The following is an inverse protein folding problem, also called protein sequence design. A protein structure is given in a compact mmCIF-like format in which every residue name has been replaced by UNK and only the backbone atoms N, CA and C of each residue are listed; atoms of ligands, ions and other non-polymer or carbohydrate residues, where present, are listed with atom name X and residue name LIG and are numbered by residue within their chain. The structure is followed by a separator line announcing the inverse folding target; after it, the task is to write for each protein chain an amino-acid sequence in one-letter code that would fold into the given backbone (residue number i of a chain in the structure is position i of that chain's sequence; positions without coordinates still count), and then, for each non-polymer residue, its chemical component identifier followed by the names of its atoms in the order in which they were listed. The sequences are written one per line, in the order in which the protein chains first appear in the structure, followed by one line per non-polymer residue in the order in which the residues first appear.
data_IF_061918889614
#
_entry.id   IF_061918889614
#
_cell.length_a   1.000
_cell.length_b   1.000
_cell.length_c   1.000
_cell.angle_alpha   90.00
_cell.angle_beta   90.00
_cell.angle_gamma   90.00
#
_symmetry.space_group_name_H-M   'P 1'
#
loop_
_entity.id
_entity.type
_entity.pdbx_description
1 polymer ?
#
# COMPACT_ATOMS: atom_id res chain seq x y z
N UNK A 1 -8.22 -7.37 44.77
CA UNK A 1 -7.68 -8.33 44.11
C UNK A 1 -7.12 -7.53 42.98
N UNK A 2 -5.60 -7.87 43.29
CA UNK A 2 -4.54 -7.96 42.55
C UNK A 2 -4.95 -7.97 41.26
N UNK A 3 -5.57 -7.23 40.17
CA UNK A 3 -5.16 -6.85 38.54
C UNK A 3 -4.27 -6.90 38.33
N UNK A 4 -3.88 -8.55 38.21
CA UNK A 4 -1.86 -8.40 37.17
C UNK A 4 -2.56 -8.74 36.04
N UNK A 5 -1.81 -7.26 35.21
CA UNK A 5 -1.65 -7.70 33.99
C UNK A 5 -1.03 -8.95 33.61
N UNK A 6 -1.57 -9.26 33.05
CA UNK A 6 -0.12 -11.36 32.64
C UNK A 6 1.16 -10.23 32.21
N UNK A 7 2.14 -11.63 32.72
CA UNK A 7 3.53 -11.61 32.07
C UNK A 7 3.39 -11.01 30.74
N UNK A 8 3.56 -9.73 30.29
CA UNK A 8 3.63 -9.30 28.95
C UNK A 8 4.64 -10.44 27.87
N UNK A 9 3.70 -11.43 26.88
CA UNK A 9 4.97 -11.77 25.80
C UNK A 9 6.39 -11.57 25.49
N UNK A 10 7.27 -12.14 25.75
CA UNK A 10 8.57 -11.66 25.66
C UNK A 10 8.90 -11.00 24.07
N UNK A 11 8.19 -12.08 22.91
CA UNK A 11 8.34 -11.73 21.46
C UNK A 11 7.56 -10.56 21.06
N UNK A 12 6.78 -9.94 22.35
CA UNK A 12 5.51 -9.03 22.03
C UNK A 12 6.13 -7.44 22.25
N UNK A 13 7.11 -7.69 22.87
CA UNK A 13 8.05 -6.37 24.09
C UNK A 13 8.11 -5.64 22.91
N UNK A 14 8.19 -4.45 23.30
CA UNK A 14 8.41 -3.33 22.22
C UNK A 14 9.81 -3.14 22.87
N UNK A 15 10.84 -2.31 21.97
CA UNK A 15 12.44 -1.90 22.21
C UNK A 15 12.39 -0.82 21.30
N UNK A 16 13.14 0.19 22.11
CA UNK A 16 13.72 1.04 21.29
C UNK A 16 15.36 1.10 21.58
N UNK A 17 15.97 1.43 20.44
CA UNK A 17 17.42 1.72 20.62
C UNK A 17 17.64 3.00 20.74
N UNK A 18 18.87 3.20 22.08
CA UNK A 18 19.24 4.37 22.04
C UNK A 18 19.62 5.74 21.18
N UNK A 19 19.05 6.65 21.12
CA UNK A 19 19.87 7.58 20.19
C UNK A 19 20.92 7.28 19.42
N UNK A 20 22.25 7.16 19.96
CA UNK A 20 23.22 7.11 19.65
C UNK A 20 24.05 5.91 18.73
N UNK A 21 22.76 4.70 19.57
CA UNK A 21 22.76 3.40 18.76
C UNK A 21 21.85 3.24 17.49
N UNK A 22 21.03 4.40 17.51
CA UNK A 22 19.86 3.84 16.41
C UNK A 22 21.12 5.34 15.39
N UNK A 23 21.81 6.16 15.17
CA UNK A 23 22.21 6.53 14.88
C UNK A 23 23.69 5.63 14.07
N UNK A 24 24.00 5.20 14.52
CA UNK A 24 25.39 4.36 14.34
C UNK A 24 24.64 3.14 13.61
N UNK A 25 23.17 2.67 13.76
CA UNK A 25 22.75 1.43 12.90
C UNK A 25 22.35 2.15 11.71
N UNK A 26 22.08 3.56 11.81
CA UNK A 26 21.49 4.39 10.53
C UNK A 26 22.51 4.66 9.43
N UNK A 27 23.74 5.08 10.06
CA UNK A 27 24.88 5.10 9.27
C UNK A 27 25.33 3.95 8.59
N UNK A 28 25.68 2.38 9.16
CA UNK A 28 25.84 1.26 8.56
C UNK A 28 24.75 0.97 7.81
N UNK A 29 23.90 1.19 7.79
CA UNK A 29 22.37 1.00 6.59
C UNK A 29 22.60 2.21 5.69
N UNK A 30 22.95 3.11 5.86
CA UNK A 30 23.01 3.86 4.67
C UNK A 30 23.95 3.46 3.82
N UNK A 31 25.18 3.25 4.59
CA UNK A 31 26.38 2.74 3.33
C UNK A 31 26.24 1.32 2.68
N UNK A 32 25.28 0.24 3.05
CA UNK A 32 24.80 -0.93 2.66
C UNK A 32 24.15 -0.10 1.54
N UNK A 33 23.47 0.30 1.92
CA UNK A 33 21.77 1.19 0.40
C UNK A 33 23.27 2.15 -0.69
N UNK A 34 24.11 2.93 0.06
CA UNK A 34 24.84 3.35 -0.94
C UNK A 34 25.85 2.40 -1.85
N UNK A 35 26.15 1.56 -1.59
CA UNK A 35 26.99 0.45 -2.41
C UNK A 35 25.77 -0.68 -3.08
N UNK A 36 24.95 -0.77 -2.43
CA UNK A 36 23.54 -2.13 -3.13
C UNK A 36 23.96 -1.67 -4.57
N UNK A 37 23.92 -2.84 -5.50
CA UNK A 37 23.47 -3.10 -6.80
C UNK A 37 22.58 -3.58 -6.96
N UNK A 38 21.33 -3.91 -5.70
CA UNK A 38 20.02 -4.45 -6.07
C UNK A 38 19.32 -4.42 -4.49
N UNK A 39 18.91 -3.16 -4.15
CA UNK A 39 18.50 -3.25 -3.20
C UNK A 39 16.53 -3.00 -2.94
N UNK A 40 16.32 -3.76 -1.59
CA UNK A 40 14.67 -3.89 -2.10
C UNK A 40 14.24 -4.20 -0.54
N UNK A 41 12.76 -3.31 -0.08
CA UNK A 41 12.39 -3.10 1.50
C UNK A 41 11.11 -4.04 1.06
N UNK A 42 11.22 -5.28 2.27
CA UNK A 42 9.99 -5.49 2.86
C UNK A 42 9.26 -4.71 3.87
N UNK A 43 8.05 -4.93 3.41
CA UNK A 43 7.04 -3.94 4.36
C UNK A 43 5.41 -4.76 4.78
N UNK A 44 6.01 -4.34 6.48
CA UNK A 44 4.34 -5.26 7.12
C UNK A 44 3.61 -3.78 7.75
N UNK A 45 2.48 -4.52 8.81
CA UNK A 45 1.31 -2.92 8.84
C UNK A 45 2.36 -2.03 9.86
N UNK A 46 3.71 -1.88 10.60
CA UNK A 46 4.57 -1.08 11.10
C UNK A 46 4.43 0.26 10.19
N UNK A 47 4.33 0.29 9.08
CA UNK A 47 4.65 1.08 8.52
C UNK A 47 3.47 2.18 8.11
N UNK A 48 2.46 1.70 8.25
CA UNK A 48 0.96 2.22 8.16
C UNK A 48 0.53 2.68 9.75
N UNK A 49 1.33 2.73 10.83
CA UNK A 49 0.83 2.83 12.51
C UNK A 49 0.42 4.12 12.42
N UNK A 50 1.47 5.43 11.98
CA UNK A 50 1.48 6.82 12.17
C UNK A 50 0.43 6.81 11.01
N UNK A 51 -0.01 6.87 10.14
CA UNK A 51 -1.32 7.03 9.58
C UNK A 51 -3.10 6.73 10.59
N UNK A 52 -2.74 6.49 11.43
CA UNK A 52 -3.87 5.81 12.22
C UNK A 52 -4.74 4.25 11.32
N UNK A 53 -3.23 3.72 11.15
CA UNK A 53 -4.06 2.33 10.53
C UNK A 53 -3.50 1.47 11.72
N UNK A 54 -3.72 0.73 12.71
CA UNK A 54 -3.69 -0.15 13.39
C UNK A 54 -2.77 -1.74 12.81
N UNK A 55 -2.21 -2.11 13.83
CA UNK A 55 -1.05 -3.02 12.75
C UNK A 55 -1.99 -4.29 13.76
N UNK A 56 -1.28 -5.39 13.63
CA UNK A 56 -2.35 -6.68 13.64
C UNK A 56 -2.13 -6.82 15.28
N UNK A 57 -0.35 -7.17 15.70
CA UNK A 57 -0.10 -8.02 16.79
C UNK A 57 0.76 -7.18 17.71
N UNK A 58 0.92 -5.64 18.08
CA UNK A 58 1.27 -4.59 18.70
C UNK A 58 0.64 -5.03 20.03
N UNK A 59 1.43 -5.04 21.14
CA UNK A 59 0.81 -5.76 22.61
C UNK A 59 -0.11 -4.63 23.35
N UNK A 60 -0.93 -5.01 24.24
CA UNK A 60 -1.95 -4.45 24.83
C UNK A 60 -0.97 -3.04 25.84
N UNK A 61 0.12 -2.66 25.39
CA UNK A 61 1.18 -2.22 26.16
C UNK A 61 1.97 -1.47 25.08
N UNK A 62 1.61 -1.08 23.85
CA UNK A 62 2.08 -0.74 22.32
C UNK A 62 2.46 0.89 23.43
N UNK A 63 3.55 1.20 22.45
CA UNK A 63 3.91 2.78 22.33
C UNK A 63 3.02 3.44 21.19
N UNK A 64 2.31 2.35 19.76
CA UNK A 64 1.54 3.13 19.16
C UNK A 64 0.41 3.88 19.05
N UNK A 65 0.29 5.19 18.99
CA UNK A 65 -0.62 6.17 18.32
C UNK A 65 -2.14 5.08 18.26
N UNK A 66 -2.27 4.42 17.55
CA UNK A 66 -3.26 3.35 17.16
C UNK A 66 -3.61 2.17 18.29
N UNK A 67 -3.18 1.94 18.93
CA UNK A 67 -2.98 1.15 20.44
C UNK A 67 -3.08 -0.36 19.76
N UNK A 68 -3.40 -1.43 21.11
CA UNK A 68 -3.19 -2.92 19.99
C UNK A 68 -3.44 -3.38 19.16
N UNK A 69 -3.06 -4.15 18.63
CA UNK A 69 -3.11 -4.72 17.26
C UNK A 69 -4.25 -5.61 16.90
N UNK A 70 -4.84 -5.45 15.91
CA UNK A 70 -6.49 -6.00 15.71
C UNK A 70 -6.03 -7.55 16.41
N UNK A 71 -5.64 -8.21 16.57
CA UNK A 71 -5.72 -9.40 16.95
C UNK A 71 -5.69 -9.68 17.93
N UNK A 72 -4.50 -9.02 18.53
CA UNK A 72 -3.94 -8.65 19.99
C UNK A 72 -5.22 -8.76 20.78
N UNK A 73 -6.04 -7.39 20.28
CA UNK A 73 -7.97 -7.20 20.74
C UNK A 73 -8.43 -8.32 20.51
N UNK A 74 -8.71 -8.95 19.49
CA UNK A 74 -9.45 -10.21 19.32
C UNK A 74 -9.17 -11.68 20.29
N UNK A 75 -7.84 -11.62 20.55
CA UNK A 75 -7.52 -12.68 21.40
C UNK A 75 -7.52 -12.33 23.27
N UNK A 76 -7.97 -10.88 22.94
CA UNK A 76 -8.44 -10.53 24.28
C UNK A 76 -9.62 -10.16 24.72
N UNK A 77 -10.54 -11.26 24.35
CA UNK A 77 -11.78 -10.84 24.84
C UNK A 77 -12.41 -9.79 26.08
N UNK A 78 -12.90 -8.47 25.83
CA UNK A 78 -13.41 -7.14 26.91
C UNK A 78 -12.26 -6.66 27.10
N UNK A 79 -11.29 -6.56 26.47
CA UNK A 79 -10.35 -5.93 26.08
C UNK A 79 -10.59 -4.68 24.85
N UNK A 80 -9.95 -3.14 25.55
CA UNK A 80 -11.18 -2.08 24.40
C UNK A 80 -9.74 -1.17 24.35
N UNK A 81 -9.57 -0.70 23.33
CA UNK A 81 -8.74 0.64 22.73
C UNK A 81 -8.94 1.74 23.57
N UNK A 82 -7.52 2.29 24.46
CA UNK A 82 -7.95 3.83 25.22
C UNK A 82 -8.97 4.72 24.08
N UNK A 83 -9.78 5.38 24.96
CA UNK A 83 -10.91 6.45 24.57
C UNK A 83 -9.66 7.43 23.82
N UNK A 84 -8.46 7.44 23.81
CA UNK A 84 -8.02 8.59 23.13
C UNK A 84 -6.85 8.05 21.97
N UNK A 85 -6.77 6.93 21.88
CA UNK A 85 -6.65 6.20 20.11
C UNK A 85 -7.82 6.77 19.43
N UNK A 86 -6.99 6.80 18.40
CA UNK A 86 -8.00 7.30 17.10
C UNK A 86 -7.52 6.31 15.83
N UNK A 87 -8.26 6.02 15.25
CA UNK A 87 -8.08 5.07 13.95
C UNK A 87 -8.68 5.63 12.80
N UNK A 88 -7.84 5.41 11.37
CA UNK A 88 -8.56 6.44 10.05
C UNK A 88 -9.03 4.82 9.34
N UNK A 89 -9.95 4.98 8.70
CA UNK A 89 -10.24 4.49 7.91
C UNK A 89 -9.31 4.03 6.73
N UNK A 90 -9.11 2.88 5.74
CA UNK A 90 -8.07 2.64 4.78
C UNK A 90 -7.84 3.50 4.17
N UNK A 91 -9.22 4.01 3.41
CA UNK A 91 -9.79 4.95 2.19
C UNK A 91 -8.86 6.22 2.97
N UNK A 92 -9.13 6.93 3.91
CA UNK A 92 -8.76 7.93 4.45
C UNK A 92 -7.51 8.07 4.82
N UNK A 93 -6.92 6.83 5.34
CA UNK A 93 -5.22 7.47 5.88
C UNK A 93 -4.71 8.10 4.39
N UNK A 94 -3.53 8.90 5.03
CA UNK A 94 -2.70 9.30 3.80
C UNK A 94 -1.37 8.30 4.21
N UNK A 95 -0.43 8.38 2.71
CA UNK A 95 1.10 7.56 3.24
C UNK A 95 1.79 8.49 4.23
N UNK A 96 2.35 7.51 5.02
CA UNK A 96 3.75 8.30 5.91
C UNK A 96 4.81 8.84 5.29
N UNK A 97 5.60 8.90 6.64
CA UNK A 97 6.90 9.34 6.39
C UNK A 97 7.44 8.16 6.09
N UNK A 98 7.61 7.11 5.81
CA UNK A 98 8.23 6.04 5.50
C UNK A 98 7.72 5.38 4.07
N UNK A 99 6.36 5.87 3.92
CA UNK A 99 6.12 5.74 2.30
C UNK A 99 6.62 6.48 1.51
N UNK A 100 6.76 7.49 1.35
CA UNK A 100 7.31 9.08 0.99
C UNK A 100 8.29 8.96 0.66
N UNK A 101 9.43 8.44 1.69
CA UNK A 101 10.68 7.75 1.70
C UNK A 101 10.93 6.72 0.92
N UNK A 102 10.48 5.51 0.97
CA UNK A 102 10.74 5.02 -0.18
C UNK A 102 10.37 5.43 -1.84
N UNK A 103 9.20 6.10 -1.93
CA UNK A 103 8.94 6.68 -3.40
C UNK A 103 10.02 7.52 -4.02
N UNK A 104 10.54 8.19 -2.73
CA UNK A 104 12.24 9.23 -3.53
C UNK A 104 13.11 8.00 -3.38
N UNK A 105 13.25 7.04 -2.86
CA UNK A 105 14.75 6.38 -3.15
C UNK A 105 14.35 5.27 -4.77
N UNK A 106 13.05 5.14 -4.85
CA UNK A 106 12.66 4.43 -6.35
C UNK A 106 13.28 5.59 -7.70
N UNK A 107 12.49 6.82 -7.42
CA UNK A 107 12.81 8.11 -7.70
C UNK A 107 14.33 8.02 -8.48
N UNK A 108 15.13 8.18 -7.66
CA UNK A 108 16.41 8.08 -7.66
C UNK A 108 17.17 6.57 -8.12
N UNK A 109 16.21 5.82 -8.17
CA UNK A 109 16.44 4.28 -8.30
C UNK A 109 17.76 3.55 -7.67
N UNK A 110 17.45 3.82 -6.56
CA UNK A 110 18.32 3.30 -5.25
C UNK A 110 17.34 2.17 -4.52
N UNK A 111 15.80 1.97 -4.55
CA UNK A 111 15.06 1.20 -4.18
C UNK A 111 14.48 0.83 -5.65
N UNK A 112 15.21 -0.52 -5.81
CA UNK A 112 14.29 -1.65 -7.09
C UNK A 112 13.35 -2.16 -6.89
N UNK A 113 12.98 -2.43 -5.57
CA UNK A 113 11.51 -3.42 -5.55
C UNK A 113 11.12 -3.08 -3.94
N UNK A 114 9.68 -3.28 -3.70
CA UNK A 114 9.07 -3.37 -2.56
C UNK A 114 8.47 -4.60 -2.72
N UNK A 115 8.50 -5.48 -1.27
CA UNK A 115 7.31 -6.31 -1.31
C UNK A 115 6.43 -6.21 0.21
N UNK A 116 5.27 -5.99 -0.26
CA UNK A 116 4.41 -5.51 1.04
C UNK A 116 2.94 -6.64 1.23
N UNK A 117 3.66 -6.99 2.35
CA UNK A 117 1.76 -7.66 2.87
C UNK A 117 0.83 -6.72 3.56
N UNK A 118 0.63 -5.27 3.61
CA UNK A 118 0.22 -4.62 3.38
C UNK A 118 -1.03 -4.42 2.52
N UNK A 119 -2.25 -4.32 2.94
CA UNK A 119 -3.49 -4.51 2.10
C UNK A 119 -4.45 -3.12 1.76
N UNK A 120 -3.84 -1.65 3.16
CA UNK A 120 -3.97 -0.72 3.09
C UNK A 120 -3.64 0.11 1.58
N UNK A 121 -3.10 -0.36 0.72
CA UNK A 121 -2.92 0.18 -0.82
C UNK A 121 -2.42 1.57 -0.72
N UNK A 122 -1.51 2.34 0.38
CA UNK A 122 -0.87 3.48 0.76
C UNK A 122 0.53 3.81 -0.41
N UNK A 123 0.87 2.75 -0.43
CA UNK A 123 2.29 2.31 -1.06
C UNK A 123 2.39 2.83 -2.64
N UNK A 124 0.40 2.06 -3.22
CA UNK A 124 0.25 2.82 -4.77
C UNK A 124 -0.21 4.53 -4.64
N UNK A 125 -0.93 4.77 -3.65
CA UNK A 125 -1.25 5.85 -3.27
C UNK A 125 -0.80 6.73 -2.82
N UNK A 126 0.99 6.87 -2.37
CA UNK A 126 1.63 7.42 -2.17
C UNK A 126 2.43 7.44 -3.67
N UNK A 127 2.02 7.23 -4.71
CA UNK A 127 3.01 7.38 -6.06
C UNK A 127 3.91 6.55 -6.29
N UNK A 128 4.07 5.43 -5.49
CA UNK A 128 5.12 4.04 -6.33
C UNK A 128 4.55 3.39 -7.10
N UNK A 129 4.86 3.13 -8.32
CA UNK A 129 4.97 2.97 -9.32
C UNK A 129 4.64 1.32 -9.28
N UNK A 130 3.30 0.77 -10.11
CA UNK A 130 3.25 -0.61 -9.26
C UNK A 130 4.33 -1.81 -9.93
N UNK A 131 4.94 -1.54 -11.05
CA UNK A 131 6.05 -2.48 -11.58
C UNK A 131 7.35 -2.36 -10.42
N UNK A 132 7.26 -1.86 -9.37
CA UNK A 132 8.28 -1.78 -8.26
C UNK A 132 7.61 -2.46 -7.20
N UNK A 133 6.66 -3.00 -6.95
CA UNK A 133 5.91 -3.36 -5.85
C UNK A 133 5.01 -4.87 -6.07
N UNK A 134 5.50 -5.69 -5.22
CA UNK A 134 4.54 -6.79 -5.40
C UNK A 134 3.96 -6.69 -3.64
N UNK A 135 2.33 -7.04 -4.00
CA UNK A 135 0.94 -6.63 -3.00
C UNK A 135 0.89 -7.97 -2.23
N UNK A 136 1.62 -8.63 -1.71
CA UNK A 136 1.68 -10.07 -1.88
C UNK A 136 0.36 -11.06 -0.91
N UNK A 137 -0.40 -10.10 -0.13
CA UNK A 137 -1.71 -10.29 0.50
C UNK A 137 -2.95 -9.38 -0.48
N UNK A 138 -2.68 -8.96 -1.53
CA UNK A 138 -3.93 -7.82 -2.15
C UNK A 138 -3.74 -6.68 -1.52
N UNK A 139 -4.91 -6.21 -2.12
CA UNK A 139 -4.98 -4.59 -1.89
C UNK A 139 -6.60 -4.06 -1.64
N UNK A 140 -7.10 -3.79 -0.73
CA UNK A 140 -8.22 -3.41 -0.26
C UNK A 140 -9.22 -2.38 -1.46
N UNK A 141 -8.08 -1.29 -2.39
CA UNK A 141 -8.94 -0.67 -3.37
C UNK A 141 -8.55 -1.22 -4.50
N UNK A 142 -8.16 -2.62 -4.57
CA UNK A 142 -7.72 -3.07 -6.02
C UNK A 142 -8.68 -4.29 -6.72
N UNK A 143 -9.30 -4.22 -8.02
CA UNK A 143 -9.83 -5.26 -8.67
C UNK A 143 -9.56 -5.86 -9.81
N UNK A 144 -9.61 -7.10 -10.09
CA UNK A 144 -8.82 -8.15 -10.93
C UNK A 144 -9.67 -8.41 -11.72
N UNK A 145 -9.83 -8.27 -12.96
CA UNK A 145 -10.64 -9.37 -13.95
C UNK A 145 -9.58 -10.61 -14.16
N UNK A 146 -10.64 -11.68 -14.06
CA UNK A 146 -9.75 -13.17 -13.75
C UNK A 146 -10.04 -13.35 -15.66
N UNK A 147 -10.73 -13.01 -16.31
CA UNK A 147 -10.37 -13.42 -18.03
C UNK A 147 -9.74 -12.65 -18.45
N UNK A 148 -9.11 -11.37 -18.46
CA UNK A 148 -8.11 -10.73 -18.99
C UNK A 148 -6.78 -9.84 -18.29
N UNK A 149 -7.34 -9.96 -16.98
CA UNK A 149 -6.05 -9.82 -15.83
C UNK A 149 -6.12 -8.22 -16.07
N UNK A 150 -7.14 -7.77 -16.53
CA UNK A 150 -6.72 -5.91 -16.08
C UNK A 150 -7.11 -5.47 -14.91
N UNK A 151 -6.39 -4.85 -14.32
CA UNK A 151 -6.33 -4.10 -13.50
C UNK A 151 -7.25 -2.59 -12.88
N UNK A 152 -8.18 -2.72 -12.01
CA UNK A 152 -8.63 -1.55 -11.44
C UNK A 152 -8.42 -0.92 -10.29
N UNK A 153 -8.32 0.35 -10.11
CA UNK A 153 -7.59 0.90 -8.84
C UNK A 153 -9.59 1.72 -8.41
N UNK A 154 -9.55 1.96 -7.26
CA UNK A 154 -10.11 2.62 -6.71
C UNK A 154 -10.14 3.54 -5.71
N UNK A 155 -10.88 4.42 -5.23
CA UNK A 155 -10.66 5.51 -4.44
C UNK A 155 -11.58 4.55 -2.91
N UNK A 156 -12.27 3.90 -3.25
CA UNK A 156 -13.06 2.95 -2.52
C UNK A 156 -12.44 1.36 -2.21
N UNK A 157 -13.11 0.80 -1.29
CA UNK A 157 -12.70 -0.37 -0.51
C UNK A 157 -13.63 -1.07 -1.84
N UNK A 158 -12.88 -2.13 -2.33
CA UNK A 158 -13.46 -3.22 -3.60
C UNK A 158 -14.32 -4.35 -3.06
N UNK A 159 -13.73 -5.10 -1.91
CA UNK A 159 -14.83 -5.91 -0.94
C UNK A 159 -16.14 -5.67 -1.23
N UNK A 160 -17.08 -6.35 -1.44
CA UNK A 160 -18.49 -6.18 -1.34
C UNK A 160 -19.20 -7.65 -0.70
N UNK A 161 -18.75 -8.63 -0.83
CA UNK A 161 -19.14 -10.02 -0.09
C UNK A 161 -19.09 -9.57 1.27
N UNK A 162 -19.66 -10.14 1.99
CA UNK A 162 -20.03 -10.62 3.71
C UNK A 162 -19.38 -11.71 3.84
N UNK A 163 -19.38 -12.43 3.19
CA UNK A 163 -18.72 -14.10 3.24
C UNK A 163 -17.16 -14.19 3.10
N UNK A 164 -16.44 -15.44 4.07
CA UNK A 164 -15.00 -14.88 3.68
C UNK A 164 -14.88 -16.15 2.23
N UNK A 165 -14.05 -15.91 1.64
CA UNK A 165 -13.58 -16.40 0.38
C UNK A 165 -14.68 -15.86 -1.07
N UNK A 166 -15.27 -15.32 -0.74
CA UNK A 166 -16.35 -14.40 -1.87
C UNK A 166 -15.43 -13.61 -2.08
N UNK A 167 -14.62 -13.39 -2.91
CA UNK A 167 -13.95 -12.27 -3.82
C UNK A 167 -15.10 -11.54 -5.02
N UNK A 168 -16.05 -11.66 -5.63
CA UNK A 168 -16.73 -11.42 -6.53
C UNK A 168 -17.05 -10.14 -6.09
N UNK A 169 -16.82 -9.02 -7.16
CA UNK A 169 -17.44 -7.60 -6.62
C UNK A 169 -18.52 -7.57 -7.34
N UNK A 170 -19.58 -6.51 -7.64
CA UNK A 170 -20.92 -6.43 -8.22
C UNK A 170 -20.27 -5.57 -9.37
N UNK A 171 -19.02 -5.57 -10.39
CA UNK A 171 -18.78 -4.48 -11.18
C UNK A 171 -18.65 -5.43 -11.95
N UNK A 172 -18.40 -4.94 -13.65
CA UNK A 172 -17.75 -5.19 -14.77
C UNK A 172 -16.76 -4.83 -15.68
N UNK A 173 -15.99 -5.61 -16.00
CA UNK A 173 -14.69 -5.21 -17.16
C UNK A 173 -15.30 -4.12 -17.87
N UNK A 174 -14.35 -3.32 -17.95
CA UNK A 174 -14.59 -2.59 -19.18
C UNK A 174 -14.19 -2.83 -20.35
N UNK A 175 -13.12 -4.12 -20.19
CA UNK A 175 -12.75 -4.52 -21.68
C UNK A 175 -13.12 -5.91 -22.12
N UNK A 176 -13.95 -6.75 -21.13
CA UNK A 176 -14.44 -7.74 -21.53
C UNK A 176 -15.73 -8.73 -21.27
N UNK A 177 -16.53 -7.42 -20.40
CA UNK A 177 -17.56 -7.63 -19.34
C UNK A 177 -17.86 -8.52 -18.86
N UNK A 178 -16.51 -9.66 -18.16
CA UNK A 178 -16.58 -10.32 -17.05
C UNK A 178 -16.49 -9.50 -15.85
N UNK A 179 -16.87 -10.49 -14.50
CA UNK A 179 -17.06 -9.97 -13.39
C UNK A 179 -15.67 -9.78 -13.17
N UNK A 180 -15.56 -8.82 -11.62
CA UNK A 180 -14.35 -8.66 -11.46
C UNK A 180 -14.54 -8.63 -9.94
N UNK A 181 -13.42 -9.22 -9.40
CA UNK A 181 -12.87 -9.63 -8.47
C UNK A 181 -12.04 -8.80 -7.10
N UNK A 182 -12.18 -8.92 -6.00
CA UNK A 182 -11.33 -8.00 -5.26
C UNK A 182 -9.85 -8.77 -5.14
N UNK A 183 -8.90 -8.71 -4.77
CA UNK A 183 -7.23 -8.99 -4.70
C UNK A 183 -6.95 -9.44 -3.71
N UNK A 184 -7.69 -8.76 -1.98
CA UNK A 184 -7.45 -9.80 -0.99
C UNK A 184 -7.26 -11.16 -0.88
N UNK A 185 -6.59 -11.19 0.04
CA UNK A 185 -6.11 -13.04 0.15
C UNK A 185 -6.32 -12.91 2.15
N UNK A 186 -7.71 -14.16 1.95
CA UNK A 186 -7.81 -14.83 3.09
C UNK A 186 -6.71 -15.63 3.90
N UNK A 187 -7.04 -15.77 5.08
CA UNK A 187 -6.74 -16.72 5.42
C UNK A 187 -7.20 -18.60 5.02
N UNK A 188 -6.23 -18.81 4.82
CA UNK A 188 -6.38 -20.59 3.95
C UNK A 188 -6.21 -20.47 2.50
N UNK A 189 -6.10 -19.20 1.74
CA UNK A 189 -6.11 -19.27 0.58
C UNK A 189 -4.48 -19.04 0.15
N UNK A 190 -4.55 -19.36 -0.82
CA UNK A 190 -3.09 -19.17 -1.70
C UNK A 190 -2.41 -17.88 -2.14
N UNK A 191 -1.48 -17.12 -1.92
CA UNK A 191 -1.04 -15.85 -2.18
C UNK A 191 -1.07 -16.37 -3.81
N UNK A 192 -1.32 -15.02 -4.34
CA UNK A 192 -1.18 -14.65 -6.15
C UNK A 192 0.27 -15.12 -6.55
N UNK A 193 0.52 -16.06 -7.37
CA UNK A 193 1.41 -17.05 -8.15
C UNK A 193 2.50 -15.58 -7.87
N UNK A 194 1.67 -14.51 -8.97
CA UNK A 194 2.42 -13.73 -9.68
C UNK A 194 3.06 -12.90 -9.21
N UNK A 195 2.68 -12.06 -8.16
CA UNK A 195 3.73 -10.99 -6.79
C UNK A 195 4.21 -11.71 -6.47
N UNK A 196 3.89 -13.26 -5.48
CA UNK A 196 4.89 -13.96 -5.08
C UNK A 196 6.15 -14.11 -5.48
N UNK A 197 5.80 -14.55 -7.36
CA UNK A 197 6.98 -14.90 -7.78
C UNK A 197 7.87 -13.53 -8.07
N UNK A 198 7.16 -12.37 -8.47
CA UNK A 198 8.02 -11.17 -8.68
C UNK A 198 8.65 -10.87 -7.51
N UNK A 199 7.97 -11.12 -5.82
CA UNK A 199 9.19 -10.98 -4.82
C UNK A 199 9.98 -11.85 -4.67
N UNK A 200 10.03 -12.94 -5.51
CA UNK A 200 11.29 -14.53 -5.35
C UNK A 200 12.61 -13.67 -6.20
N UNK A 201 11.95 -13.35 -7.41
CA UNK A 201 13.04 -12.67 -8.29
C UNK A 201 13.57 -11.77 -7.81
N UNK A 202 12.97 -10.66 -7.53
CA UNK A 202 13.91 -9.93 -6.93
C UNK A 202 14.51 -9.73 -5.54
N UNK A 203 14.29 -11.06 -4.87
CA UNK A 203 14.67 -11.48 -3.29
C UNK A 203 16.21 -12.20 -4.08
N UNK A 204 16.20 -12.94 -5.06
CA UNK A 204 17.15 -13.87 -5.63
C UNK A 204 18.68 -12.77 -6.08
N UNK A 205 17.88 -11.53 -6.67
CA UNK A 205 18.81 -10.58 -7.19
C UNK A 205 19.19 -9.57 -5.78
N UNK A 206 18.64 -9.35 -4.85
CA UNK A 206 19.12 -8.31 -3.73
C UNK A 206 20.38 -8.80 -3.37
N UNK A 207 21.12 -7.98 -2.88
CA UNK A 207 22.25 -7.24 -2.11
C UNK A 207 21.83 -6.70 -0.72
N UNK A 208 20.80 -6.17 -0.60
CA UNK A 208 20.42 -5.39 0.72
C UNK A 208 19.01 -5.88 0.89
N UNK A 209 18.28 -6.39 1.99
CA UNK A 209 16.68 -6.28 2.08
C UNK A 209 16.83 -5.17 3.52
N UNK A 210 16.02 -4.71 3.82
CA UNK A 210 15.46 -3.65 4.76
C UNK A 210 13.80 -4.15 5.16
N UNK A 211 13.88 -4.70 6.07
CA UNK A 211 12.35 -5.41 6.93
C UNK A 211 11.97 -3.77 6.79
N UNK A 212 10.81 -3.50 7.10
CA UNK A 212 9.97 -2.46 8.12
C UNK A 212 8.51 -3.19 8.52
N UNK A 213 8.60 -2.55 9.81
CA UNK A 213 7.09 -2.96 11.12
C UNK A 213 6.57 -4.25 10.22
N UNK A 214 7.30 -5.15 10.29
CA UNK A 214 6.82 -6.72 9.90
C UNK A 214 7.48 -7.77 10.91
N UNK A 215 6.13 -8.25 11.97
CA UNK A 215 6.68 -9.38 12.72
C UNK A 215 7.44 -10.16 12.02
N UNK A 216 7.45 -10.57 10.63
CA UNK A 216 7.49 -12.01 9.94
C UNK A 216 7.31 -13.15 10.35
N UNK A 217 6.03 -13.47 10.88
CA UNK A 217 5.49 -14.48 11.23
C UNK A 217 3.90 -14.94 10.34
N UNK A 218 4.08 -14.60 9.25
CA UNK A 218 3.24 -15.08 8.30
C UNK A 218 3.78 -15.36 7.18
N UNK A 219 4.28 -16.87 7.19
CA UNK A 219 4.73 -17.49 5.89
C UNK A 219 3.53 -17.80 4.53
N UNK A 220 4.22 -17.78 3.04
CA UNK A 220 4.88 -17.49 2.79
C UNK A 220 5.63 -16.42 2.63
N UNK A 221 4.63 -15.21 2.39
CA UNK A 221 5.63 -13.79 2.66
C UNK A 221 6.72 -13.83 3.26
N UNK A 222 6.93 -14.07 4.72
CA UNK A 222 8.24 -13.98 5.48
C UNK A 222 9.02 -14.62 5.05
N UNK A 223 9.23 -15.79 3.97
CA UNK A 223 10.46 -16.48 3.27
C UNK A 223 11.30 -15.52 2.83
N UNK A 224 11.02 -14.17 2.18
CA UNK A 224 11.57 -13.40 1.06
C UNK A 224 12.52 -12.85 1.79
N UNK A 225 12.51 -12.24 2.83
CA UNK A 225 13.77 -11.88 3.50
C UNK A 225 14.62 -12.56 3.63
N UNK A 226 14.37 -13.81 4.26
CA UNK A 226 15.24 -15.13 4.93
C UNK A 226 16.13 -15.73 3.21
N UNK A 227 15.14 -15.43 2.11
CA UNK A 227 16.10 -15.70 0.55
C UNK A 227 17.02 -15.06 -0.06
N UNK A 228 16.87 -13.43 0.80
CA UNK A 228 18.03 -12.84 0.56
C UNK A 228 19.29 -12.36 1.38
N UNK A 229 19.40 -13.22 2.78
CA UNK A 229 19.95 -13.62 3.77
C UNK A 229 20.77 -15.30 3.23
N UNK A 230 19.80 -16.32 2.92
CA UNK A 230 20.61 -17.31 2.16
C UNK A 230 21.15 -17.36 1.25
N UNK A 231 21.28 -15.74 0.28
CA UNK A 231 21.87 -15.53 -0.53
C UNK A 231 22.92 -15.22 -0.66
N UNK A 232 23.88 -14.64 0.80
CA UNK A 232 24.46 -13.80 1.30
C UNK A 232 24.55 -12.24 1.06
N UNK A 233 22.90 -11.99 0.85
CA UNK A 233 22.69 -10.49 0.95
C UNK A 233 22.94 -9.70 2.51
N UNK A 234 22.80 -8.94 2.83
CA UNK A 234 22.90 -8.21 3.72
C UNK A 234 21.15 -7.71 4.20
N UNK A 235 20.70 -8.13 5.60
CA UNK A 235 19.65 -8.09 6.05
C UNK A 235 19.53 -7.57 6.98
N UNK A 236 18.59 -6.16 6.77
CA UNK A 236 18.61 -5.08 8.11
C UNK A 236 16.63 -5.30 8.24
N UNK A 237 16.64 -5.14 9.78
CA UNK A 237 15.08 -5.44 10.30
C UNK A 237 15.06 -3.95 11.00
N UNK A 238 13.88 -2.78 10.71
CA UNK A 238 13.28 -2.28 11.27
C UNK A 238 12.09 -2.42 11.69
N UNK A 239 11.89 -2.83 13.21
CA UNK A 239 10.82 -3.10 14.29
C UNK A 239 10.78 -2.92 15.63
N UNK A 240 9.98 -2.42 15.69
CA UNK A 240 9.55 -2.24 17.95
C UNK A 240 10.15 -3.76 18.16
N UNK A 241 9.43 -4.94 17.60
CA UNK A 241 8.80 -5.87 18.56
C UNK A 241 10.29 -6.83 17.49
N UNK A 242 10.51 -7.97 18.91
CA UNK A 242 11.74 -9.11 17.49
C UNK A 242 10.88 -9.66 16.75
N UNK A 243 11.45 -9.87 15.77
CA UNK A 243 11.12 -10.72 14.69
C UNK A 243 11.65 -11.88 14.68
N UNK A 244 11.06 -13.38 14.28
CA UNK A 244 11.12 -14.52 14.04
C UNK A 244 12.24 -14.61 13.53
N UNK A 245 12.57 -13.54 12.48
CA UNK A 245 13.99 -13.85 11.52
C UNK A 245 15.45 -12.74 11.92
N UNK A 246 15.23 -12.19 13.35
CA UNK A 246 15.65 -11.19 13.95
C UNK A 246 17.61 -12.37 13.96
N UNK A 247 17.73 -13.28 13.99
CA UNK A 247 19.24 -14.10 13.98
C UNK A 247 19.56 -13.93 12.61
N UNK A 248 18.32 -14.02 11.26
CA UNK A 248 19.30 -13.94 10.43
C UNK A 248 20.15 -12.44 9.95
N UNK A 249 19.22 -11.57 10.59
CA UNK A 249 19.43 -10.07 10.01
C UNK A 249 21.13 -9.81 10.97
N UNK A 250 21.87 -8.88 10.00
CA UNK A 250 22.85 -8.48 10.17
C UNK A 250 22.65 -6.84 11.09
N UNK A 251 21.89 -6.17 10.60
CA UNK A 251 21.28 -5.39 11.49
C UNK A 251 19.92 -4.94 12.43
N UNK A 252 19.34 -5.63 13.57
CA UNK A 252 18.20 -5.48 14.36
C UNK A 252 18.20 -3.72 14.81
N UNK A 253 17.37 -2.84 14.17
CA UNK A 253 16.74 -2.24 14.44
C UNK A 253 15.64 -1.50 15.13
N UNK A 254 15.61 -1.26 16.28
CA UNK A 254 14.49 -0.86 17.38
C UNK A 254 14.06 0.30 17.27
N UNK A 255 13.05 1.02 16.45
CA UNK A 255 12.41 2.29 16.00
C UNK A 255 11.34 2.20 15.56
N UNK A 256 10.40 3.43 15.83
CA UNK A 256 9.30 3.43 14.69
C UNK A 256 9.86 3.83 13.53
N UNK A 257 9.20 3.50 12.60
CA UNK A 257 9.04 3.09 11.22
C UNK A 257 9.67 4.49 10.53
N UNK A 258 8.81 5.50 11.05
CA UNK A 258 9.14 6.92 10.15
C UNK A 258 10.42 7.86 11.09
N UNK A 259 10.66 7.54 12.47
CA UNK A 259 11.88 7.47 12.92
C UNK A 259 13.46 7.20 12.16
N UNK A 260 13.24 6.01 12.04
CA UNK A 260 13.84 5.36 11.01
C UNK A 260 14.52 5.77 10.32
N UNK A 261 13.21 6.07 9.21
CA UNK A 261 13.01 6.50 7.74
C UNK A 261 13.54 8.01 7.66
N UNK A 262 13.32 8.24 8.53
CA UNK A 262 14.10 9.97 8.36
C UNK A 262 15.31 9.91 8.59
N UNK A 263 15.55 9.54 10.05
CA UNK A 263 17.38 9.51 10.09
C UNK A 263 17.99 8.82 9.09
N UNK A 264 17.30 7.80 7.97
CA UNK A 264 18.06 6.95 7.04
C UNK A 264 18.21 7.81 5.62
N UNK A 265 17.24 8.88 5.77
CA UNK A 265 16.96 9.84 4.90
C UNK A 265 18.06 10.79 4.66
N UNK A 266 18.05 11.11 5.93
CA UNK A 266 19.37 12.44 6.27
C UNK A 266 20.91 11.88 6.53
N UNK A 267 20.96 10.61 6.79
CA UNK A 267 22.20 10.04 6.73
C UNK A 267 22.63 9.63 5.37
N UNK A 268 21.78 9.74 4.24
CA UNK A 268 21.42 9.41 2.60
C UNK A 268 21.77 10.74 1.96
N UNK A 269 21.64 12.07 2.84
CA UNK A 269 21.33 13.48 2.20
C UNK A 269 20.33 13.31 1.01
N UNK A 270 18.86 12.63 1.50
CA UNK A 270 17.73 12.79 0.29
C UNK A 270 16.81 13.54 1.24
N UNK A 271 15.68 14.29 0.83
CA UNK A 271 14.80 15.18 1.51
C UNK A 271 13.48 14.17 1.41
N UNK A 272 12.98 14.09 1.95
CA UNK A 272 11.87 13.50 1.84
C UNK A 272 10.61 13.80 1.13
N UNK A 273 9.70 13.78 -0.08
CA UNK A 273 8.80 14.93 -0.24
C UNK A 273 7.81 14.48 0.07
N UNK A 274 6.87 15.74 0.09
CA UNK A 274 5.50 15.74 0.69
C UNK A 274 4.78 14.93 0.18
N UNK A 275 3.66 14.68 0.34
CA UNK A 275 2.30 13.83 -0.17
C UNK A 275 1.55 15.02 -0.81
N UNK A 276 1.55 14.20 -2.31
CA UNK A 276 0.45 14.72 -3.61
C UNK A 276 -0.24 14.10 -3.57
N UNK A 277 -1.68 14.19 -4.08
CA UNK A 277 -2.35 13.80 -4.98
C UNK A 277 -2.64 14.17 -6.41
N UNK A 278 -2.17 13.02 -6.94
CA UNK A 278 -1.97 13.42 -8.30
C UNK A 278 -3.14 12.27 -9.04
N UNK A 279 -4.06 13.23 -9.63
CA UNK A 279 -4.94 12.15 -10.02
C UNK A 279 -5.21 13.06 -12.10
N UNK A 280 -5.12 11.83 -13.45
CA UNK A 280 -5.56 12.11 -14.65
C UNK A 280 -7.04 11.57 -15.22
N UNK A 281 -7.06 12.13 -16.11
CA UNK A 281 -8.30 12.00 -17.05
C UNK A 281 -8.35 12.25 -18.18
N UNK A 282 -8.39 11.19 -19.01
CA UNK A 282 -8.13 10.85 -20.29
C UNK A 282 -9.95 11.35 -20.91
N UNK A 283 -9.63 12.09 -21.71
CA UNK A 283 -10.91 12.26 -22.24
C UNK A 283 -10.71 12.46 -23.99
N UNK A 284 -11.34 11.06 -24.59
CA UNK A 284 -11.05 10.63 -26.02
C UNK A 284 -12.55 10.65 -26.73
N UNK A 285 -12.35 11.75 -27.22
CA UNK A 285 -13.72 12.27 -28.66
C UNK A 285 -13.43 11.29 -30.10
N UNK A 286 -14.18 10.67 -30.43
CA UNK A 286 -14.30 9.85 -31.61
C UNK A 286 -15.68 9.76 -31.72
N UNK A 287 -15.84 10.05 -33.52
CA UNK A 287 -16.76 10.28 -34.32
C UNK A 287 -17.62 10.97 -33.06
N UNK A 288 -18.84 10.51 -32.88
CA UNK A 288 -20.09 11.28 -32.42
C UNK A 288 -19.91 10.70 -30.56
N UNK A 289 -19.00 10.10 -30.08
CA UNK A 289 -18.92 9.38 -28.62
C UNK A 289 -17.78 10.16 -27.78
N UNK A 290 -17.94 10.50 -26.90
CA UNK A 290 -17.03 11.06 -25.73
C UNK A 290 -16.69 9.82 -24.83
N UNK A 291 -15.32 9.49 -24.77
CA UNK A 291 -15.15 9.04 -23.34
C UNK A 291 -14.33 9.87 -22.58
N UNK A 292 -14.63 9.38 -20.96
CA UNK A 292 -13.73 10.24 -20.38
C UNK A 292 -13.67 9.08 -18.93
N UNK A 293 -12.32 9.07 -18.91
CA UNK A 293 -12.08 7.82 -18.10
C UNK A 293 -10.85 8.46 -17.22
N UNK A 294 -11.10 7.82 -15.90
CA UNK A 294 -10.11 8.25 -14.70
C UNK A 294 -8.92 7.11 -14.43
N UNK A 295 -7.21 7.72 -14.69
CA UNK A 295 -6.38 7.03 -14.97
C UNK A 295 -5.80 7.34 -14.09
N UNK A 296 -4.54 5.95 -13.34
CA UNK A 296 -3.63 6.61 -12.77
C UNK A 296 -2.45 6.79 -13.50
N UNK A 297 -1.65 7.94 -12.54
CA UNK A 297 -0.85 9.51 -13.53
C UNK A 297 0.83 8.02 -13.85
N UNK A 298 0.73 6.92 -13.35
CA UNK A 298 2.65 6.52 -13.77
C UNK A 298 2.12 5.80 -14.71
N UNK A 299 0.88 4.95 -14.58
CA UNK A 299 0.62 3.65 -15.90
C UNK A 299 -0.22 3.29 -16.25
N UNK A 300 -1.32 4.47 -16.44
CA UNK A 300 -2.80 4.40 -17.11
C UNK A 300 -3.24 3.46 -16.92
N UNK A 301 -3.39 3.11 -15.56
CA UNK A 301 -4.14 2.04 -15.25
C UNK A 301 -5.46 2.84 -15.09
N UNK A 302 -7.07 2.00 -14.98
CA UNK A 302 -7.97 2.25 -14.50
C UNK A 302 -8.34 2.80 -13.06
N UNK A 303 -8.66 4.03 -13.27
CA UNK A 303 -8.71 4.40 -11.70
C UNK A 303 -10.37 5.50 -11.58
N UNK A 304 -10.67 5.03 -10.06
CA UNK A 304 -12.14 5.61 -9.85
C UNK A 304 -11.51 7.24 -9.61
N UNK A 305 -11.81 8.33 -10.19
CA UNK A 305 -11.74 9.29 -9.89
C UNK A 305 -12.81 10.66 -10.11
N UNK A 306 -13.98 10.18 -10.13
CA UNK A 306 -15.65 10.22 -10.09
C UNK A 306 -16.51 10.02 -9.56
N UNK A 307 -17.31 10.85 -8.42
CA UNK A 307 -18.52 10.25 -8.11
C UNK A 307 -19.36 10.36 -9.47
N UNK A 308 -19.36 11.55 -10.21
CA UNK A 308 -20.14 12.06 -10.95
C UNK A 308 -19.90 12.86 -11.74
N UNK A 309 -19.85 12.70 -13.17
CA UNK A 309 -19.25 13.46 -14.28
C UNK A 309 -20.55 14.77 -14.76
N UNK A 310 -20.14 15.56 -14.85
CA UNK A 310 -21.05 16.21 -16.08
C UNK A 310 -20.53 16.97 -17.35
N UNK A 311 -20.70 16.18 -18.72
CA UNK A 311 -20.52 16.24 -19.87
C UNK A 311 -21.40 17.62 -20.49
N UNK A 312 -21.54 18.76 -20.60
CA UNK A 312 -21.59 19.84 -21.09
C UNK A 312 -21.20 20.11 -22.74
N UNK A 313 -22.62 19.88 -23.67
CA UNK A 313 -22.46 19.91 -25.18
C UNK A 313 -22.58 21.57 -25.51
N UNK A 314 -22.46 21.92 -26.36
CA UNK A 314 -22.37 23.20 -27.44
C UNK A 314 -22.88 23.41 -28.18
N UNK A 315 -24.30 23.39 -28.77
CA UNK A 315 -24.47 23.52 -30.46
C UNK A 315 -24.52 24.85 -30.55
N UNK A 316 -24.14 25.66 -31.24
CA UNK A 316 -24.72 27.11 -31.51
C UNK A 316 -24.42 28.03 -30.34
N UNK A 317 -25.81 29.01 -30.22
CA UNK A 317 -25.95 29.21 -28.81
C UNK A 317 -26.53 28.40 -27.70
N UNK A 318 -27.36 27.46 -28.49
CA UNK A 318 -27.78 26.20 -27.17
C UNK A 318 -26.84 25.49 -26.45
N UNK A 319 -27.00 25.24 -25.28
CA UNK A 319 -26.00 24.68 -24.49
C UNK A 319 -26.85 23.44 -23.63
N UNK A 320 -26.85 22.37 -24.34
CA UNK A 320 -27.20 21.05 -23.48
C UNK A 320 -26.32 20.78 -22.40
N UNK A 321 -26.91 20.08 -21.25
CA UNK A 321 -26.15 19.35 -20.16
C UNK A 321 -26.62 17.93 -20.12
N UNK A 322 -25.95 17.06 -20.05
CA UNK A 322 -26.16 15.80 -19.08
C UNK A 322 -25.10 15.56 -18.14
N UNK A 323 -25.61 14.87 -17.01
CA UNK A 323 -25.07 14.47 -15.99
C UNK A 323 -25.11 13.14 -16.35
N UNK A 324 -23.38 12.56 -16.08
CA UNK A 324 -24.24 11.22 -15.30
C UNK A 324 -23.39 10.70 -13.89
N UNK A 325 -23.95 10.01 -13.08
CA UNK A 325 -23.40 9.21 -12.31
C UNK A 325 -22.79 8.20 -12.11
N UNK A 326 -21.64 8.25 -11.44
CA UNK A 326 -20.53 7.06 -11.39
C UNK A 326 -20.65 6.74 -10.48
N UNK A 327 -21.53 5.17 -10.25
CA UNK A 327 -21.45 4.25 -9.29
C UNK A 327 -20.66 3.80 -9.04
N UNK A 328 -19.32 3.95 -8.61
CA UNK A 328 -17.74 2.60 -8.80
C UNK A 328 -17.34 3.16 -10.23
N UNK A 329 -17.83 3.72 -11.93
CA UNK A 329 -17.48 3.69 -12.60
C UNK A 329 -16.12 4.63 -12.96
N UNK A 330 -14.94 3.94 -14.03
CA UNK A 330 -13.86 4.41 -13.78
C UNK A 330 -14.34 5.25 -15.11
N UNK A 331 -15.18 4.90 -16.16
CA UNK A 331 -15.20 5.95 -17.52
C UNK A 331 -16.85 6.04 -17.46
N UNK A 332 -17.04 7.07 -18.48
CA UNK A 332 -18.14 7.37 -19.07
C UNK A 332 -18.45 7.33 -20.86
N UNK A 333 -19.25 6.75 -21.21
CA UNK A 333 -19.55 6.88 -22.42
C UNK A 333 -20.82 7.84 -22.76
N UNK A 334 -20.35 8.66 -23.45
CA UNK A 334 -21.82 9.36 -24.08
C UNK A 334 -21.85 9.74 -25.75
N UNK A 335 -23.50 9.72 -26.42
CA UNK A 335 -23.06 9.83 -27.40
C UNK A 335 -23.56 11.39 -28.09
N UNK A 336 -22.53 12.30 -28.85
CA UNK A 336 -22.74 13.34 -29.30
C UNK A 336 -23.98 13.14 -30.34
N UNK A 337 -25.00 14.73 -30.42
CA UNK A 337 -25.95 14.28 -31.45
C UNK A 337 -25.36 15.22 -32.67
N UNK A 338 -25.78 15.09 -34.17
CA UNK A 338 -25.05 15.15 -35.08
C UNK A 338 -24.25 16.53 -35.69
N UNK A 339 -25.25 17.50 -34.95
CA UNK A 339 -25.17 18.77 -35.17
C UNK A 339 -23.32 19.79 -35.20
N UNK A 340 -23.26 20.23 -35.54
CA UNK A 340 -22.09 21.52 -35.24
C UNK A 340 -22.39 21.66 -34.15
N UNK A 341 -21.09 20.75 -32.95
CA UNK A 341 -21.41 20.79 -32.17
C UNK A 341 -19.48 21.60 -31.49
N UNK A 342 -19.29 22.14 -30.45
CA UNK A 342 -18.15 22.17 -29.49
C UNK A 342 -18.43 21.47 -28.18
N UNK A 343 -17.59 20.74 -27.78
CA UNK A 343 -17.76 19.52 -26.44
C UNK A 343 -16.95 20.40 -25.54
N UNK A 344 -17.57 20.93 -24.26
CA UNK A 344 -16.28 20.87 -23.25
C UNK A 344 -16.63 20.53 -22.10
N UNK A 345 -15.94 19.69 -21.53
CA UNK A 345 -16.25 18.25 -20.18
C UNK A 345 -15.92 19.72 -18.80
N UNK A 346 -16.69 19.34 -17.95
CA UNK A 346 -16.49 19.51 -17.07
C UNK A 346 -16.53 18.62 -15.34
N UNK A 347 -15.91 18.26 -14.98
CA UNK A 347 -15.64 17.25 -13.70
C UNK A 347 -15.87 17.56 -12.04
N UNK A 348 -16.54 17.04 -11.03
CA UNK A 348 -16.79 17.29 -9.93
C UNK A 348 -16.39 16.62 -8.33
#
# INVERSE_FOLDING_TARGET
MASGIPDEDPTKKEIIDPPDVLDQKLDQLAEWIRNAKHFIVFTGAGVSTSTGIPDYRSSMNTILPTGPGVWELRDHPGAKRSPAVRTVSLVKAIPSVTHMALVELARRNLLHFVVSQNIDGLHLRSGLPSSLISEVHGNSNLEICKNCHTKYFRDFQTRTAVKNHDHQTTRKCTKCSSTLYDSIINFGESLSQQEFDASFEHAEKADVCLVLGSSLCVPPAAYVPQRVSERGGKLAIGNLQLTSSAPLAQLNIHALCDDLMRGLMAKLGIPIPDWELHRRVRVTIQKQRIKIMGLDVVQDIPYTLFSRARIRIRQGTASKYESKQLTGQESIEHKIPVNDSTVKGETS
#
